data_IF_659833111617
#
_entry.id   IF_659833111617
#
_cell.length_a   1.000
_cell.length_b   1.000
_cell.length_c   1.000
_cell.angle_alpha   90.00
_cell.angle_beta   90.00
_cell.angle_gamma   90.00
#
_symmetry.space_group_name_H-M   'P 1'
#
loop_
_entity.id
_entity.type
_entity.pdbx_description
1 polymer ?
#
# COMPACT_ATOMS: atom_id res chain seq x y z
N UNK A 1 4.11 2.21 -26.74
CA UNK A 1 2.63 2.36 -26.76
C UNK A 1 1.96 2.57 -25.84
N UNK A 2 0.65 3.00 -26.03
CA UNK A 2 -0.34 3.53 -25.47
C UNK A 2 -0.76 2.25 -24.20
N UNK A 3 -0.96 1.42 -24.38
CA UNK A 3 -0.38 -0.31 -23.27
C UNK A 3 0.95 -0.27 -22.46
N UNK A 4 1.68 0.55 -22.82
CA UNK A 4 2.79 0.36 -21.69
C UNK A 4 2.65 1.87 -20.91
N UNK A 5 2.34 2.47 -22.03
CA UNK A 5 2.08 3.98 -20.50
C UNK A 5 1.13 3.59 -19.28
N UNK A 6 0.31 3.24 -19.76
CA UNK A 6 -0.94 2.82 -18.96
C UNK A 6 -0.60 1.66 -18.10
N UNK A 7 0.32 0.61 -18.23
CA UNK A 7 0.92 -0.47 -17.86
C UNK A 7 2.26 0.55 -16.59
N UNK A 8 3.10 1.02 -17.23
CA UNK A 8 3.70 2.21 -15.88
C UNK A 8 3.66 2.85 -15.03
N UNK A 9 2.26 3.69 -15.37
CA UNK A 9 1.24 4.50 -14.79
C UNK A 9 0.86 3.54 -13.67
N UNK A 10 -0.01 2.72 -14.01
CA UNK A 10 -0.50 1.90 -12.92
C UNK A 10 0.71 1.40 -11.73
N UNK A 11 1.72 0.47 -12.62
CA UNK A 11 2.67 0.03 -11.58
C UNK A 11 3.39 1.21 -10.32
N UNK A 12 3.70 2.58 -11.26
CA UNK A 12 4.03 3.42 -10.33
C UNK A 12 3.20 3.91 -9.58
N UNK A 13 1.65 4.11 -9.44
CA UNK A 13 1.12 4.18 -8.57
C UNK A 13 0.72 3.21 -7.63
N UNK A 14 1.38 2.13 -8.10
CA UNK A 14 0.78 0.68 -7.10
C UNK A 14 2.30 0.87 -6.14
N UNK A 15 3.66 1.19 -6.51
CA UNK A 15 5.00 1.38 -6.14
C UNK A 15 4.68 2.67 -4.78
N UNK A 16 3.99 3.75 -5.36
CA UNK A 16 3.37 5.24 -4.10
C UNK A 16 2.34 4.66 -3.27
N UNK A 17 1.72 4.08 -3.23
CA UNK A 17 0.80 3.59 -2.55
C UNK A 17 1.33 2.84 -1.59
N UNK A 18 2.40 1.92 -1.67
CA UNK A 18 3.22 0.32 -0.96
C UNK A 18 4.03 1.55 0.25
N UNK A 19 4.69 2.69 -0.40
CA UNK A 19 5.81 3.50 0.54
C UNK A 19 5.12 4.26 1.26
N UNK A 20 3.57 4.90 0.79
CA UNK A 20 2.79 5.86 2.06
C UNK A 20 2.21 5.31 3.01
N UNK A 21 1.94 3.69 2.55
CA UNK A 21 1.18 2.82 3.55
C UNK A 21 2.24 1.99 4.45
N UNK A 22 3.64 2.20 3.95
CA UNK A 22 5.14 1.45 4.78
C UNK A 22 4.89 2.80 5.73
N UNK A 23 5.15 4.12 5.19
CA UNK A 23 5.81 5.19 6.06
C UNK A 23 4.51 5.39 7.33
N UNK A 24 2.92 5.45 6.66
CA UNK A 24 1.62 5.01 7.81
C UNK A 24 1.82 4.48 8.57
N UNK A 25 2.43 3.12 8.07
CA UNK A 25 2.71 1.78 8.93
C UNK A 25 3.94 2.19 10.17
N UNK A 26 4.44 2.67 9.91
CA UNK A 26 5.71 2.59 10.60
C UNK A 26 6.02 4.15 11.57
N UNK A 27 4.94 4.56 11.39
CA UNK A 27 4.20 6.06 12.37
C UNK A 27 3.18 5.85 13.08
N UNK A 28 2.18 4.68 12.52
CA UNK A 28 1.37 4.25 13.56
C UNK A 28 2.52 3.23 14.80
N UNK A 29 2.82 2.69 14.30
CA UNK A 29 3.76 1.30 15.42
C UNK A 29 4.67 2.24 16.02
N UNK A 30 5.07 3.42 15.75
CA UNK A 30 6.33 4.17 16.57
C UNK A 30 5.53 4.73 17.87
N UNK A 31 3.76 5.30 17.22
CA UNK A 31 2.98 5.65 18.22
C UNK A 31 2.68 4.67 19.12
N UNK A 32 2.26 3.79 18.44
CA UNK A 32 1.30 2.45 19.66
C UNK A 32 2.65 1.49 19.26
N UNK A 33 3.55 1.21 19.91
CA UNK A 33 4.68 0.36 20.09
C UNK A 33 4.03 -1.11 20.35
N UNK A 34 3.12 -1.36 20.40
CA UNK A 34 2.70 -2.68 20.38
C UNK A 34 1.97 -3.77 18.88
N UNK A 35 1.96 -3.29 17.86
CA UNK A 35 1.71 -3.84 16.98
C UNK A 35 3.03 -4.86 16.20
N UNK A 36 2.75 -6.17 16.29
CA UNK A 36 3.88 -7.07 15.68
C UNK A 36 3.82 -7.01 14.25
N UNK A 37 5.22 -7.01 14.05
CA UNK A 37 4.85 -6.78 11.99
C UNK A 37 4.40 -7.77 11.29
N UNK A 38 3.66 -8.79 12.24
CA UNK A 38 3.04 -9.84 11.11
C UNK A 38 2.00 -9.19 10.98
N UNK A 39 0.97 -8.16 12.08
CA UNK A 39 -0.41 -7.42 11.66
C UNK A 39 0.17 -6.03 10.84
N UNK A 40 1.16 -5.51 11.17
CA UNK A 40 1.35 -4.64 9.87
C UNK A 40 1.53 -5.10 8.71
N UNK A 41 1.54 -6.17 8.06
CA UNK A 41 1.47 -6.69 6.81
C UNK A 41 0.28 -7.39 6.20
N UNK A 42 -0.42 -7.55 7.41
CA UNK A 42 -1.89 -7.83 6.88
C UNK A 42 -2.50 -6.45 6.55
N UNK A 43 -2.62 -5.76 7.39
CA UNK A 43 -3.31 -3.81 7.36
C UNK A 43 -3.03 -4.09 6.06
N UNK A 44 -1.73 -3.54 5.81
CA UNK A 44 -1.14 -3.55 3.89
C UNK A 44 -1.95 -4.07 2.98
N UNK A 45 -1.66 -5.93 3.02
CA UNK A 45 -2.34 -6.70 1.95
C UNK A 45 -4.16 -6.08 1.67
N UNK A 46 -4.38 -5.93 3.09
CA UNK A 46 -5.87 -6.05 3.09
C UNK A 46 -6.54 -4.50 2.57
N UNK A 47 -5.59 -3.43 2.85
CA UNK A 47 -6.09 -2.02 2.34
C UNK A 47 -5.69 -1.81 0.63
N UNK A 48 -4.57 -2.79 0.09
CA UNK A 48 -4.38 -2.46 -1.16
C UNK A 48 -5.45 -3.36 -2.05
N UNK A 49 -5.81 -4.71 -0.97
CA UNK A 49 -7.04 -5.25 -1.92
C UNK A 49 -8.45 -4.49 -1.96
N UNK A 50 -8.73 -3.53 -0.53
CA UNK A 50 -9.93 -2.90 -0.66
C UNK A 50 -9.71 -1.76 -1.48
N UNK A 51 -8.45 -1.30 -1.87
CA UNK A 51 -8.61 0.03 -2.78
C UNK A 51 -8.43 -0.09 -3.88
N UNK A 52 -8.11 -1.49 -4.46
CA UNK A 52 -8.03 -2.00 -5.96
C UNK A 52 -9.24 -2.29 -6.04
N UNK A 53 -10.31 -3.45 -5.34
CA UNK A 53 -11.72 -3.38 -5.23
C UNK A 53 -12.81 -2.13 -5.01
N UNK A 54 -12.32 -0.95 -4.22
CA UNK A 54 -13.39 0.25 -4.43
C UNK A 54 -13.25 0.95 -5.73
N UNK A 55 -12.21 1.52 -6.51
CA UNK A 55 -11.82 2.09 -7.18
C UNK A 55 -11.83 1.02 -9.02
N UNK A 56 -11.93 -0.41 -9.02
CA UNK A 56 -12.53 -1.19 -10.07
C UNK A 56 -13.82 -0.77 -10.52
#
# INVERSE_FOLDING_TARGET
SLCEICFYQKLRNLIFLKIIFTCLVCEINKRNHQFQHSVLNIIQVTAEFTLITLFE
#
